data_IF_853265248975
#
_entry.id   IF_853265248975
#
_cell.length_a   1.000
_cell.length_b   1.000
_cell.length_c   1.000
_cell.angle_alpha   90.00
_cell.angle_beta   90.00
_cell.angle_gamma   90.00
#
_symmetry.space_group_name_H-M   'P 1'
#
loop_
_entity.id
_entity.type
_entity.pdbx_description
1 polymer ?
#
# COMPACT_ATOMS: atom_id res chain seq x y z
N UNK A 1 -17.39 19.66 -3.15
CA UNK A 1 -15.76 19.72 -3.35
C UNK A 1 -15.32 18.81 -4.32
N UNK A 2 -14.71 19.37 -5.04
CA UNK A 2 -13.70 18.61 -6.70
C UNK A 2 -13.90 17.53 -5.99
N UNK A 3 -13.87 16.30 -6.75
CA UNK A 3 -13.55 14.98 -6.85
C UNK A 3 -11.97 15.14 -7.12
N UNK A 4 -11.33 16.00 -7.65
CA UNK A 4 -9.95 15.98 -7.60
C UNK A 4 -9.03 16.52 -6.45
N UNK A 5 -9.48 16.88 -5.68
CA UNK A 5 -9.12 17.07 -4.15
C UNK A 5 -8.54 15.72 -3.68
N UNK A 6 -9.28 14.28 -3.87
CA UNK A 6 -9.27 12.93 -3.55
C UNK A 6 -7.66 12.43 -4.44
N UNK A 7 -7.18 12.89 -5.22
CA UNK A 7 -5.93 12.40 -5.91
C UNK A 7 -4.86 13.22 -5.42
N UNK A 8 -5.25 14.42 -5.00
CA UNK A 8 -3.80 15.09 -4.45
C UNK A 8 -3.52 14.76 -3.15
N UNK A 9 -1.83 14.54 -3.06
CA UNK A 9 -1.98 13.60 -1.54
C UNK A 9 -0.32 14.17 -0.92
N UNK A 10 -0.15 15.25 -1.73
CA UNK A 10 1.34 16.23 -1.14
C UNK A 10 1.30 16.43 0.29
N UNK A 11 2.20 17.31 1.24
CA UNK A 11 1.51 17.64 2.80
C UNK A 11 0.66 18.80 2.82
N UNK A 12 0.86 20.05 1.44
CA UNK A 12 -0.78 20.92 1.90
C UNK A 12 -1.67 20.59 1.00
N UNK A 13 -2.16 19.35 1.02
CA UNK A 13 -3.32 18.35 0.33
C UNK A 13 -4.37 18.14 1.27
N UNK A 14 -5.72 18.40 1.25
CA UNK A 14 -6.71 17.75 2.21
C UNK A 14 -6.67 16.15 2.57
N UNK A 15 -6.64 15.56 0.92
CA UNK A 15 -6.40 13.89 1.19
C UNK A 15 -4.77 13.42 2.02
N UNK A 16 -3.92 14.17 1.21
CA UNK A 16 -2.88 14.14 2.42
C UNK A 16 -2.46 14.81 3.51
N UNK A 17 -2.90 15.01 4.19
CA UNK A 17 -3.52 15.67 5.72
C UNK A 17 -3.95 14.18 6.21
N UNK A 18 -5.30 13.95 5.30
CA UNK A 18 -6.00 12.71 5.86
C UNK A 18 -5.71 11.45 5.65
N UNK A 19 -4.49 11.37 4.73
CA UNK A 19 -4.05 10.42 4.72
C UNK A 19 -2.79 9.89 5.89
N UNK A 20 -1.93 11.23 6.20
CA UNK A 20 -1.03 11.03 7.30
C UNK A 20 -1.59 10.78 8.82
N UNK A 21 -2.75 10.96 9.35
CA UNK A 21 -3.18 9.89 9.59
C UNK A 21 -3.61 9.28 10.60
N UNK A 22 -2.78 8.42 9.66
CA UNK A 22 -3.41 6.91 9.41
C UNK A 22 -1.52 6.57 9.47
N UNK A 23 -1.38 5.10 10.01
CA UNK A 23 -0.10 4.40 9.62
C UNK A 23 0.22 3.99 8.53
N UNK A 24 0.85 4.65 7.77
CA UNK A 24 1.48 3.66 6.03
C UNK A 24 2.69 3.14 6.18
N UNK A 25 2.75 2.11 5.11
CA UNK A 25 4.10 0.94 5.27
C UNK A 25 4.78 1.94 4.21
N UNK A 26 6.06 1.60 4.51
CA UNK A 26 6.74 2.25 4.16
C UNK A 26 7.80 1.78 3.14
N UNK A 27 7.97 0.60 3.68
CA UNK A 27 8.82 -0.39 2.89
C UNK A 27 8.76 -2.18 3.10
N UNK A 28 9.23 -2.48 2.88
CA UNK A 28 8.97 -3.96 3.20
C UNK A 28 10.48 -4.22 3.87
N UNK A 29 10.01 -5.40 5.27
CA UNK A 29 11.02 -5.35 6.14
C UNK A 29 12.53 -6.23 5.72
N UNK A 30 12.06 -6.92 4.75
CA UNK A 30 13.25 -7.22 4.18
C UNK A 30 14.24 -6.36 3.37
N UNK A 31 13.87 -5.37 2.68
CA UNK A 31 14.63 -4.66 2.01
C UNK A 31 15.61 -3.78 2.84
N UNK A 32 15.19 -3.59 4.46
CA UNK A 32 16.09 -2.81 5.12
C UNK A 32 16.70 -3.49 6.41
N UNK A 33 17.78 -4.20 5.83
CA UNK A 33 18.82 -5.36 6.36
C UNK A 33 19.32 -4.32 7.34
N UNK A 34 19.97 -4.69 9.08
CA UNK A 34 20.75 -3.64 9.99
C UNK A 34 22.04 -3.28 8.86
N UNK A 35 22.41 -2.06 9.65
CA UNK A 35 23.28 -1.23 9.30
C UNK A 35 23.35 -0.26 7.62
N UNK A 36 21.06 -0.51 7.11
CA UNK A 36 21.09 0.12 5.98
C UNK A 36 20.31 1.20 6.41
N UNK A 37 20.28 1.90 5.15
CA UNK A 37 19.49 3.34 5.01
C UNK A 37 19.03 3.21 3.66
N UNK A 38 17.54 3.33 3.36
CA UNK A 38 16.78 3.56 2.11
C UNK A 38 16.19 5.17 1.88
N UNK A 39 16.67 5.88 0.86
CA UNK A 39 15.62 6.66 0.57
C UNK A 39 14.18 6.22 0.22
N UNK A 40 13.09 6.48 0.88
CA UNK A 40 11.32 6.66 0.69
C UNK A 40 10.71 7.66 0.05
N UNK A 41 9.63 7.99 -0.74
CA UNK A 41 8.77 8.39 -0.51
C UNK A 41 7.25 8.13 -0.66
N UNK A 42 6.39 9.45 0.13
CA UNK A 42 5.14 8.59 0.33
C UNK A 42 4.29 10.11 0.07
N UNK A 43 3.31 9.69 -0.25
CA UNK A 43 2.31 11.08 -0.06
C UNK A 43 2.42 12.64 -0.57
N UNK A 44 4.19 12.94 -1.51
CA UNK A 44 4.40 13.79 -2.49
C UNK A 44 5.49 14.22 -1.45
N UNK A 45 6.38 13.55 -0.30
CA UNK A 45 7.38 13.75 0.58
C UNK A 45 8.32 12.76 0.69
N UNK A 46 9.59 13.79 1.05
CA UNK A 46 10.84 12.07 1.03
C UNK A 46 11.09 12.31 2.14
N UNK A 47 11.75 10.90 2.66
CA UNK A 47 12.56 10.24 3.75
C UNK A 47 13.57 9.72 3.50
N UNK A 48 14.32 9.57 4.90
CA UNK A 48 15.07 8.38 4.99
C UNK A 48 14.55 7.63 6.15
N UNK A 49 14.36 6.08 5.26
CA UNK A 49 14.45 4.99 6.68
C UNK A 49 15.51 4.01 6.39
N UNK A 50 16.28 4.08 8.29
CA UNK A 50 17.18 3.34 7.88
C UNK A 50 17.04 2.08 9.21
N UNK A 51 17.84 1.26 9.35
CA UNK A 51 17.63 0.41 10.26
C UNK A 51 19.06 0.35 11.29
N UNK A 52 18.74 0.52 12.90
CA UNK A 52 19.66 0.46 13.53
C UNK A 52 20.48 -1.03 13.86
N UNK A 53 22.12 -0.91 14.31
CA UNK A 53 22.28 -2.31 14.43
C UNK A 53 21.79 -2.96 15.36
N UNK A 54 20.93 -2.62 16.52
CA UNK A 54 20.00 -3.82 17.42
C UNK A 54 18.66 -4.17 16.31
N UNK A 55 18.80 -4.09 15.23
CA UNK A 55 17.57 -3.89 14.25
C UNK A 55 16.18 -3.42 14.41
N UNK A 56 16.23 -1.90 14.96
CA UNK A 56 14.95 -1.35 15.38
C UNK A 56 15.16 -0.73 14.17
N UNK A 57 14.27 -0.51 13.47
CA UNK A 57 13.97 0.76 12.10
C UNK A 57 13.36 1.91 12.57
N UNK A 58 13.90 2.90 12.33
CA UNK A 58 13.37 4.85 12.39
C UNK A 58 13.27 5.11 10.98
N UNK A 59 12.50 6.46 10.78
CA UNK A 59 12.11 7.04 9.73
C UNK A 59 12.25 8.64 10.36
N UNK A 60 13.37 9.37 9.51
CA UNK A 60 13.81 10.83 9.49
C UNK A 60 13.70 11.67 8.15
N UNK A 61 13.89 12.56 8.80
CA UNK A 61 13.73 13.68 7.49
C UNK A 61 14.75 13.33 6.54
N UNK A 62 14.67 13.45 4.91
CA UNK A 62 15.69 12.88 4.09
C UNK A 62 16.98 13.57 3.72
N UNK A 63 17.35 15.30 4.62
CA UNK A 63 18.45 16.03 4.97
C UNK A 63 18.42 16.64 5.84
N UNK A 64 20.34 16.20 5.91
CA UNK A 64 21.21 17.03 7.17
C UNK A 64 20.89 18.34 6.87
N UNK A 65 20.47 18.75 8.20
CA UNK A 65 20.41 20.13 8.41
C UNK A 65 21.54 21.09 8.17
N UNK A 66 22.82 20.36 8.01
CA UNK A 66 24.05 21.09 7.99
C UNK A 66 24.04 21.73 6.52
N UNK A 67 24.18 20.85 5.21
CA UNK A 67 23.91 21.46 3.94
C UNK A 67 22.82 20.73 2.94
N UNK A 68 22.08 20.41 3.26
CA UNK A 68 21.42 19.64 2.62
C UNK A 68 21.29 18.13 1.92
N UNK A 69 22.51 17.41 2.68
CA UNK A 69 23.31 16.04 1.89
C UNK A 69 21.62 15.05 1.98
N UNK A 70 21.37 14.17 1.02
CA UNK A 70 20.48 12.83 1.45
C UNK A 70 21.39 12.15 2.53
N UNK A 71 20.36 11.93 3.62
CA UNK A 71 21.14 11.51 4.51
C UNK A 71 20.80 9.86 4.35
N UNK A 72 20.39 9.05 3.33
CA UNK A 72 20.16 7.33 2.97
C UNK A 72 21.12 7.75 2.40
N UNK A 73 22.09 7.60 2.00
CA UNK A 73 23.46 7.73 1.50
C UNK A 73 24.80 7.98 2.53
N UNK A 74 24.20 7.93 3.81
CA UNK A 74 25.28 8.24 5.01
C UNK A 74 25.57 6.44 5.77
N UNK A 75 26.28 6.51 6.37
CA UNK A 75 26.56 5.13 7.52
C UNK A 75 25.55 5.18 8.87
N UNK A 76 25.39 3.82 9.07
CA UNK A 76 24.75 3.57 10.62
C UNK A 76 25.50 3.18 11.47
N UNK A 77 25.72 3.75 12.56
CA UNK A 77 26.23 3.94 13.54
C UNK A 77 25.91 3.47 14.61
N UNK A 78 25.67 2.06 15.55
CA UNK A 78 24.30 2.20 16.65
C UNK A 78 23.43 2.29 16.10
N UNK A 79 22.30 3.13 16.70
CA UNK A 79 21.04 3.37 16.36
C UNK A 79 21.12 4.89 15.82
N UNK A 80 21.97 4.81 15.41
CA UNK A 80 22.20 6.52 14.69
C UNK A 80 22.57 6.57 13.08
N UNK A 81 22.34 7.65 12.61
CA UNK A 81 22.86 7.89 11.19
C UNK A 81 23.61 8.83 11.06
N UNK A 82 24.70 8.57 10.10
CA UNK A 82 26.25 9.71 9.90
C UNK A 82 25.93 10.57 8.73
N UNK A 83 25.76 11.59 8.61
CA UNK A 83 25.90 12.04 7.31
C UNK A 83 27.19 11.78 6.54
N UNK A 84 27.03 11.32 5.25
CA UNK A 84 28.06 10.83 4.32
C UNK A 84 29.44 12.47 3.81
N UNK A 85 28.42 13.15 3.95
CA UNK A 85 29.39 14.90 3.60
C UNK A 85 30.07 15.50 4.67
N UNK A 86 30.34 15.85 6.00
CA UNK A 86 30.32 16.32 6.74
C UNK A 86 30.66 15.43 8.29
N UNK A 87 29.89 14.49 8.33
CA UNK A 87 29.75 13.22 9.74
C UNK A 87 29.12 13.77 10.35
N UNK A 88 27.83 15.05 10.11
CA UNK A 88 26.96 14.58 11.02
C UNK A 88 26.21 14.35 11.50
N UNK A 89 25.80 13.76 12.82
CA UNK A 89 25.51 12.72 13.17
C UNK A 89 23.46 12.88 14.05
N UNK A 90 23.02 12.05 13.47
CA UNK A 90 21.26 11.95 14.13
C UNK A 90 21.01 10.38 14.67
N UNK A 91 20.42 10.89 15.90
CA UNK A 91 19.53 9.49 16.69
C UNK A 91 18.69 8.96 15.54
N UNK A 92 17.77 8.28 15.91
CA UNK A 92 15.95 7.83 14.87
C UNK A 92 15.10 9.28 15.49
N UNK A 93 15.19 9.74 17.21
CA UNK A 93 14.06 10.77 16.60
C UNK A 93 14.80 12.14 16.01
N UNK A 94 15.26 12.13 15.33
CA UNK A 94 16.12 13.48 14.33
C UNK A 94 16.85 14.17 15.52
N UNK A 95 17.23 13.79 16.37
CA UNK A 95 18.51 14.58 16.99
C UNK A 95 19.77 14.88 16.61
N UNK A 96 20.45 16.19 15.82
CA UNK A 96 21.69 16.21 16.16
C UNK A 96 22.21 15.51 17.58
N UNK A 97 23.43 14.51 17.16
CA UNK A 97 24.04 13.95 18.12
C UNK A 97 25.77 14.54 18.34
N UNK A 98 26.25 14.55 17.17
CA UNK A 98 27.51 14.88 17.30
C UNK A 98 27.84 15.88 15.70
N UNK A 99 28.67 16.63 15.89
CA UNK A 99 29.04 17.53 14.88
C UNK A 99 30.63 17.59 14.99
N UNK A 100 31.56 16.58 14.12
CA UNK A 100 32.87 16.29 14.13
C UNK A 100 34.13 17.30 13.66
N UNK A 101 33.36 18.04 12.96
CA UNK A 101 34.30 18.69 12.17
C UNK A 101 34.32 20.72 12.83
N UNK A 102 33.11 20.41 13.68
CA UNK A 102 32.96 21.78 14.92
C UNK A 102 33.74 21.75 15.80
N UNK A 103 34.58 22.95 16.35
CA UNK A 103 35.49 23.19 17.71
C UNK A 103 34.32 23.64 18.83
N UNK A 104 33.08 23.61 18.99
CA UNK A 104 32.19 23.77 19.48
C UNK A 104 31.22 22.98 19.11
N UNK A 105 30.73 22.04 19.69
CA UNK A 105 29.45 21.99 19.12
C UNK A 105 27.98 22.09 19.48
N UNK A 106 27.17 22.56 18.46
CA UNK A 106 25.68 22.80 18.90
C UNK A 106 24.65 21.70 18.38
N UNK A 107 25.12 21.23 18.29
CA UNK A 107 24.48 19.47 18.10
C UNK A 107 22.95 19.88 18.96
N UNK A 108 22.83 20.21 20.02
CA UNK A 108 21.91 19.85 21.02
C UNK A 108 20.43 21.14 20.17
N UNK A 109 20.89 21.85 19.63
CA UNK A 109 20.13 23.19 19.05
C UNK A 109 19.92 22.48 17.60
N UNK A 110 20.61 21.49 17.06
CA UNK A 110 20.21 21.06 15.42
C UNK A 110 19.33 19.55 15.85
N UNK A 111 18.01 20.12 15.02
CA UNK A 111 16.90 18.62 14.72
C UNK A 111 16.43 18.79 13.19
N UNK A 112 16.29 17.33 13.20
CA UNK A 112 15.36 17.61 11.45
C UNK A 112 13.90 16.67 12.33
N UNK A 113 12.93 16.68 11.08
CA UNK A 113 12.21 16.03 11.71
C UNK A 113 12.36 14.09 12.14
N UNK A 114 11.77 13.32 13.12
CA UNK A 114 11.65 11.71 13.27
C UNK A 114 9.96 11.83 13.62
N UNK A 115 10.14 10.16 13.03
CA UNK A 115 8.67 9.98 12.97
C UNK A 115 8.43 8.77 13.56
N UNK A 116 7.51 8.28 14.22
CA UNK A 116 6.68 7.21 15.17
C UNK A 116 7.13 5.75 13.70
N UNK A 117 7.83 4.88 14.28
CA UNK A 117 7.83 3.42 13.31
C UNK A 117 7.61 2.19 14.07
N UNK A 118 6.95 1.28 12.90
CA UNK A 118 6.63 -0.24 14.06
C UNK A 118 7.02 -1.16 12.90
N UNK A 119 7.55 -2.25 13.24
CA UNK A 119 7.74 -3.15 11.91
C UNK A 119 6.61 -4.41 12.33
N UNK A 120 5.77 -4.37 11.53
CA UNK A 120 4.93 -5.40 11.57
C UNK A 120 4.40 -6.31 10.12
N UNK A 121 3.89 -7.51 10.73
CA UNK A 121 3.10 -8.41 9.07
C UNK A 121 4.87 -8.22 8.03
N UNK A 122 5.50 -8.10 8.01
CA UNK A 122 6.71 -7.74 7.07
C UNK A 122 7.02 -6.57 6.58
N UNK A 123 6.14 -5.54 7.10
CA UNK A 123 6.23 -4.25 6.07
C UNK A 123 6.58 -3.19 7.55
N UNK A 124 7.20 -2.27 7.20
CA UNK A 124 8.03 -1.05 8.02
C UNK A 124 6.82 -0.29 8.27
N UNK A 125 5.82 -0.10 8.98
CA UNK A 125 5.09 1.18 9.19
C UNK A 125 5.37 2.29 9.49
N UNK A 126 5.19 3.95 8.98
CA UNK A 126 5.45 4.76 9.99
C UNK A 126 4.05 6.23 9.83
N UNK A 127 4.33 6.75 10.87
CA UNK A 127 3.11 7.29 11.19
C UNK A 127 3.79 9.09 10.89
N UNK A 128 3.48 9.78 10.35
CA UNK A 128 4.03 11.18 9.52
C UNK A 128 3.26 12.08 9.94
N UNK A 129 2.00 11.49 10.90
CA UNK A 129 0.80 12.71 11.18
C UNK A 129 1.90 13.50 12.49
N UNK A 130 0.29 14.63 12.77
CA UNK A 130 0.86 15.60 14.25
C UNK A 130 0.40 14.64 15.28
N UNK A 131 1.27 15.03 16.24
CA UNK A 131 0.85 14.45 17.58
C UNK A 131 1.28 13.03 18.15
N UNK A 132 0.80 12.55 18.92
CA UNK A 132 1.02 10.84 18.96
C UNK A 132 0.20 9.86 18.43
N UNK A 133 0.93 9.16 17.63
CA UNK A 133 0.63 7.97 16.93
C UNK A 133 -0.48 7.37 17.11
N UNK A 134 -2.06 7.25 16.65
CA UNK A 134 -2.78 5.94 17.14
C UNK A 134 -2.32 4.72 17.28
N UNK A 135 -2.47 3.59 17.95
CA UNK A 135 -2.49 2.49 17.94
C UNK A 135 -2.26 1.79 16.46
N UNK A 136 -1.64 1.08 16.34
CA UNK A 136 -1.31 0.71 14.71
C UNK A 136 -2.51 -0.32 14.87
N UNK A 137 -2.94 -1.04 13.77
CA UNK A 137 -4.10 -1.96 13.82
C UNK A 137 -3.36 -3.33 14.11
N UNK A 138 -3.85 -4.13 14.63
CA UNK A 138 -3.58 -5.35 14.29
C UNK A 138 -4.42 -6.50 13.67
N UNK A 139 -4.24 -7.32 12.65
CA UNK A 139 -4.36 -8.39 12.12
C UNK A 139 -4.07 -9.59 12.08
N UNK A 140 -4.78 -10.43 13.68
CA UNK A 140 -4.37 -11.37 13.97
C UNK A 140 -4.11 -12.84 12.87
N UNK A 141 -5.19 -12.60 12.06
CA UNK A 141 -4.95 -13.27 10.67
C UNK A 141 -3.64 -14.18 10.09
N UNK A 142 -3.19 -12.87 10.20
CA UNK A 142 -1.65 -12.62 9.68
C UNK A 142 -0.43 -12.73 10.46
N UNK A 143 -0.77 -12.89 12.02
CA UNK A 143 0.17 -13.08 13.00
C UNK A 143 0.31 -14.84 13.39
N UNK A 144 -0.97 -15.44 12.62
CA UNK A 144 -0.82 -17.28 12.87
C UNK A 144 0.49 -18.03 12.45
N UNK A 145 1.17 -18.49 13.94
CA UNK A 145 2.22 -19.56 13.47
C UNK A 145 1.90 -20.26 11.81
N UNK A 146 1.02 -20.91 12.04
CA UNK A 146 0.66 -21.63 10.70
C UNK A 146 0.60 -21.20 9.08
N UNK A 147 0.83 -19.94 9.07
CA UNK A 147 1.66 -19.39 7.77
C UNK A 147 2.88 -19.07 8.22
N UNK A 148 2.85 -18.55 6.33
CA UNK A 148 4.46 -17.62 6.21
C UNK A 148 3.10 -16.65 5.48
N UNK A 149 4.60 -15.10 5.65
CA UNK A 149 3.96 -13.98 4.70
C UNK A 149 4.86 -13.76 3.87
N UNK A 150 4.04 -14.14 2.61
CA UNK A 150 4.54 -13.35 1.35
C UNK A 150 4.14 -11.90 0.94
N UNK A 151 5.35 -11.27 1.10
CA UNK A 151 5.57 -9.77 0.85
C UNK A 151 5.65 -8.87 -0.51
N UNK A 152 5.29 -8.15 -0.65
CA UNK A 152 5.88 -7.15 -1.51
C UNK A 152 5.52 -6.25 -1.71
N UNK A 153 6.25 -5.19 -2.24
CA UNK A 153 6.28 -3.29 -2.69
C UNK A 153 6.20 -3.58 -4.30
N UNK A 154 4.62 -3.31 -4.75
CA UNK A 154 4.65 -3.05 -6.11
C UNK A 154 4.30 -1.91 -6.68
N UNK A 155 5.04 -1.01 -6.87
CA UNK A 155 5.04 0.04 -8.13
C UNK A 155 3.90 0.46 -8.83
N UNK A 156 3.15 1.50 -9.14
CA UNK A 156 2.01 1.53 -9.92
C UNK A 156 2.00 2.92 -10.69
N UNK A 157 1.97 2.75 -11.94
CA UNK A 157 2.09 4.45 -12.53
C UNK A 157 0.56 4.73 -12.88
N UNK A 158 0.19 4.77 -11.95
CA UNK A 158 -1.29 5.78 -11.54
C UNK A 158 -1.46 6.38 -10.43
N UNK A 159 -2.67 7.02 -10.00
CA UNK A 159 -2.65 7.69 -9.23
C UNK A 159 -3.31 6.43 -8.05
N UNK A 160 -3.06 6.48 -6.89
CA UNK A 160 -3.54 5.61 -5.67
C UNK A 160 -5.07 5.32 -5.87
N UNK A 161 -6.12 6.75 -6.03
CA UNK A 161 -7.39 6.56 -6.03
C UNK A 161 -7.98 5.53 -7.02
N UNK A 162 -7.55 5.68 -8.39
CA UNK A 162 -7.47 4.78 -9.63
C UNK A 162 -7.85 3.39 -9.28
N UNK A 163 -7.16 3.25 -8.45
CA UNK A 163 -6.84 1.61 -7.65
C UNK A 163 -7.48 1.32 -6.37
N UNK A 164 -7.49 2.71 -5.60
CA UNK A 164 -9.14 2.58 -4.34
C UNK A 164 -10.09 2.29 -5.50
N UNK A 165 -10.37 2.49 -6.18
CA UNK A 165 -11.87 2.80 -6.60
C UNK A 165 -12.04 1.42 -7.28
N UNK A 166 -10.84 0.77 -8.10
CA UNK A 166 -10.86 -0.51 -8.50
C UNK A 166 -11.00 -1.89 -7.53
N UNK A 167 -10.92 -1.40 -6.35
CA UNK A 167 -10.99 -2.08 -4.74
C UNK A 167 -12.42 -2.18 -4.89
N UNK A 168 -13.29 -1.63 -5.02
CA UNK A 168 -14.87 -1.63 -4.62
C UNK A 168 -15.43 -1.77 -5.94
N UNK A 169 -15.14 -1.74 -7.10
CA UNK A 169 -15.57 -2.79 -8.21
C UNK A 169 -15.66 -3.69 -8.47
N UNK A 170 -16.67 -4.47 -8.13
CA UNK A 170 -16.78 -5.97 -8.76
C UNK A 170 -16.99 -6.24 -10.18
N UNK A 171 -17.71 -5.69 -10.86
CA UNK A 171 -17.74 -5.71 -12.58
C UNK A 171 -16.38 -6.13 -13.73
N UNK A 172 -15.66 -5.37 -12.61
CA UNK A 172 -14.06 -4.99 -13.72
C UNK A 172 -13.73 -6.44 -13.60
N UNK A 173 -13.64 -7.43 -12.91
CA UNK A 173 -13.16 -8.83 -12.31
C UNK A 173 -13.66 -9.64 -13.66
N UNK A 174 -14.92 -9.44 -14.17
CA UNK A 174 -15.51 -10.39 -15.15
C UNK A 174 -14.99 -10.45 -16.52
N UNK A 175 -14.60 -9.01 -16.68
CA UNK A 175 -14.42 -8.56 -18.47
C UNK A 175 -12.82 -8.27 -18.25
N UNK A 176 -12.14 -7.88 -17.18
CA UNK A 176 -10.60 -7.39 -17.28
C UNK A 176 -10.06 -8.90 -17.21
N UNK A 177 -10.67 -9.71 -15.76
CA UNK A 177 -9.63 -11.07 -16.31
C UNK A 177 -10.08 -12.09 -16.67
N UNK A 178 -10.72 -12.36 -17.83
CA UNK A 178 -11.45 -13.02 -18.36
C UNK A 178 -9.94 -14.26 -18.99
N UNK A 179 -8.74 -13.84 -18.98
CA UNK A 179 -7.60 -14.76 -19.56
C UNK A 179 -7.00 -15.79 -18.57
N UNK A 180 -7.92 -15.31 -17.58
CA UNK A 180 -7.26 -15.93 -15.45
C UNK A 180 -8.42 -16.63 -15.72
N UNK A 181 -9.55 -17.13 -15.91
CA UNK A 181 -10.65 -17.76 -15.70
C UNK A 181 -10.27 -18.86 -14.56
N UNK A 182 -9.02 -19.78 -14.87
CA UNK A 182 -8.61 -21.00 -13.81
C UNK A 182 -8.32 -20.62 -12.82
N UNK A 183 -7.44 -18.90 -12.81
CA UNK A 183 -7.09 -18.25 -11.58
C UNK A 183 -7.90 -17.28 -10.69
N UNK A 184 -8.34 -16.56 -11.74
CA UNK A 184 -9.91 -15.56 -10.87
C UNK A 184 -10.94 -16.63 -10.69
N UNK A 185 -11.39 -16.36 -9.57
CA UNK A 185 -12.38 -17.81 -8.53
C UNK A 185 -13.35 -17.78 -9.93
N UNK A 186 -14.32 -18.55 -9.81
CA UNK A 186 -15.45 -18.88 -10.45
C UNK A 186 -16.66 -17.58 -10.67
N UNK A 187 -16.20 -16.33 -9.65
CA UNK A 187 -17.09 -15.35 -9.96
C UNK A 187 -17.24 -14.50 -11.60
N UNK A 188 -16.54 -15.30 -12.52
CA UNK A 188 -16.33 -14.90 -14.00
C UNK A 188 -17.66 -15.38 -14.71
N UNK A 189 -17.84 -16.62 -14.21
CA UNK A 189 -19.17 -17.84 -14.39
C UNK A 189 -20.20 -17.75 -13.97
N UNK A 190 -20.77 -17.08 -12.78
CA UNK A 190 -21.73 -17.44 -11.81
C UNK A 190 -23.13 -16.46 -12.52
N UNK A 191 -22.64 -15.31 -13.73
CA UNK A 191 -23.98 -14.51 -13.75
C UNK A 191 -23.49 -13.11 -13.25
N UNK A 192 -24.46 -12.31 -13.60
CA UNK A 192 -24.41 -10.84 -12.94
C UNK A 192 -24.80 -11.03 -11.55
N UNK A 193 -23.93 -10.57 -10.17
CA UNK A 193 -24.66 -10.26 -8.85
C UNK A 193 -25.10 -9.06 -8.60
N UNK A 194 -26.02 -9.71 -7.68
CA UNK A 194 -26.43 -8.46 -6.81
C UNK A 194 -25.34 -7.63 -5.63
N UNK A 195 -25.18 -6.72 -5.85
CA UNK A 195 -24.45 -6.02 -5.12
C UNK A 195 -24.82 -5.33 -4.08
N UNK A 196 -25.02 -5.38 -2.74
CA UNK A 196 -25.12 -4.05 -1.25
C UNK A 196 -23.77 -3.94 -0.71
N UNK A 197 -23.81 -2.76 -0.47
CA UNK A 197 -22.52 -1.69 0.70
C UNK A 197 -23.26 -1.48 1.77
N UNK A 198 -22.39 -1.51 2.47
CA UNK A 198 -22.62 -0.45 3.45
C UNK A 198 -21.71 0.02 4.22
N UNK A 199 -21.75 0.98 4.87
CA UNK A 199 -20.00 1.87 5.65
C UNK A 199 -20.28 1.11 7.17
N UNK A 200 -19.06 0.72 7.46
CA UNK A 200 -19.15 -0.18 8.73
C UNK A 200 -18.12 0.32 10.06
N UNK A 201 -17.79 -0.25 11.33
CA UNK A 201 -16.72 0.84 11.92
C UNK A 201 -14.91 0.99 11.26
N UNK A 202 -15.07 0.43 9.97
CA UNK A 202 -13.66 -0.15 10.09
C UNK A 202 -13.34 0.90 8.06
N UNK A 203 -14.69 0.53 8.04
CA UNK A 203 -14.68 0.98 6.23
C UNK A 203 -16.03 0.49 5.67
N UNK A 204 -15.59 0.15 4.89
CA UNK A 204 -16.55 -0.37 3.76
C UNK A 204 -16.85 -1.51 3.74
N UNK A 205 -17.72 -2.48 3.81
CA UNK A 205 -18.46 -3.31 3.64
C UNK A 205 -19.13 -4.01 2.51
N UNK A 206 -18.68 -4.80 1.39
CA UNK A 206 -20.02 -5.33 0.48
C UNK A 206 -20.00 -6.55 0.16
N UNK A 207 -21.51 -6.91 0.03
CA UNK A 207 -22.13 -7.95 0.20
C UNK A 207 -22.48 -8.32 -1.52
N UNK A 208 -22.34 -9.83 -1.97
CA UNK A 208 -22.09 -10.04 -3.22
C UNK A 208 -23.40 -11.27 -3.45
N UNK A 209 -24.00 -11.23 -4.07
CA UNK A 209 -25.36 -12.38 -3.85
C UNK A 209 -25.39 -12.81 -5.63
N UNK A 210 -24.77 -14.09 -6.15
CA UNK A 210 -24.29 -14.35 -6.61
C UNK A 210 -26.13 -15.28 -7.38
N UNK A 211 -26.25 -15.83 -8.57
CA UNK A 211 -27.57 -16.21 -8.93
C UNK A 211 -27.66 -17.36 -8.75
N UNK A 212 -26.22 -18.24 -8.71
CA UNK A 212 -26.00 -19.58 -8.12
C UNK A 212 -26.39 -20.17 -6.57
N UNK A 213 -27.01 -18.93 -5.61
CA UNK A 213 -26.96 -19.27 -4.40
C UNK A 213 -25.48 -18.97 -3.56
N UNK A 214 -24.35 -18.40 -4.30
CA UNK A 214 -23.05 -18.35 -3.53
C UNK A 214 -23.10 -16.76 -3.37
N UNK A 215 -23.19 -16.06 -1.59
CA UNK A 215 -22.83 -15.30 -1.22
C UNK A 215 -21.54 -15.35 -0.55
N UNK A 216 -20.56 -13.44 -1.42
CA UNK A 216 -19.39 -13.68 -1.01
C UNK A 216 -18.93 -12.44 0.19
N UNK A 217 -18.67 -12.10 0.84
CA UNK A 217 -18.48 -10.54 1.87
C UNK A 217 -17.03 -10.52 1.29
N UNK A 218 -16.66 -8.85 1.51
CA UNK A 218 -15.40 -8.21 1.00
C UNK A 218 -15.44 -6.89 1.98
N UNK A 219 -14.05 -6.55 2.25
CA UNK A 219 -14.05 -5.71 2.64
C UNK A 219 -12.96 -4.29 2.55
N UNK A 220 -13.06 -3.45 2.85
CA UNK A 220 -12.19 -2.63 2.43
C UNK A 220 -11.94 -1.50 3.91
N UNK A 221 -10.63 -1.28 4.20
CA UNK A 221 -10.49 -0.26 5.54
C UNK A 221 -10.05 1.05 5.08
N UNK A 222 -10.78 1.85 5.46
CA UNK A 222 -10.33 2.98 5.39
C UNK A 222 -9.29 3.70 5.70
N UNK A 223 -8.38 4.55 5.27
CA UNK A 223 -8.24 5.24 4.38
C UNK A 223 -8.16 4.23 3.08
N UNK A 224 -6.98 3.37 2.79
CA UNK A 224 -6.55 2.73 1.93
C UNK A 224 -6.57 1.22 1.99
N UNK A 225 -6.76 0.68 2.13
CA UNK A 225 -6.51 -0.86 2.75
C UNK A 225 -7.67 -1.84 2.27
N UNK A 226 -7.21 -2.68 1.41
CA UNK A 226 -7.92 -4.39 1.02
C UNK A 226 -7.90 -5.29 1.39
N UNK A 227 -9.28 -5.84 2.19
CA UNK A 227 -8.94 -7.23 2.21
C UNK A 227 -9.82 -8.00 1.27
N UNK A 228 -8.48 -9.19 1.26
CA UNK A 228 -9.50 -10.37 0.01
C UNK A 228 -8.96 -11.20 0.56
N UNK A 229 -10.16 -12.38 0.58
CA UNK A 229 -10.62 -12.89 1.21
C UNK A 229 -10.39 -14.21 0.14
N UNK A 230 -9.52 -15.46 0.39
CA UNK A 230 -8.98 -16.58 -0.55
C UNK A 230 -8.95 -16.50 -1.67
N UNK A 231 -7.87 -14.97 -2.13
CA UNK A 231 -8.21 -15.11 -3.17
C UNK A 231 -6.65 -16.43 -4.03
N UNK A 232 -7.17 -16.44 -5.19
CA UNK A 232 -6.27 -17.67 -6.20
C UNK A 232 -4.90 -17.33 -6.13
N UNK A 233 -4.41 -18.44 -5.47
CA UNK A 233 -2.74 -17.85 -5.66
C UNK A 233 -2.13 -18.87 -6.82
N UNK A 234 -2.34 -20.28 -6.74
CA UNK A 234 -1.24 -21.15 -7.78
C UNK A 234 -1.53 -22.48 -7.37
N UNK A 235 -1.40 -23.61 -7.85
CA UNK A 235 -1.76 -24.89 -7.68
C UNK A 235 -1.53 -25.61 -6.97
N UNK A 236 -0.35 -25.24 -5.86
CA UNK A 236 0.40 -25.75 -4.47
C UNK A 236 -0.39 -24.93 -3.72
N UNK A 237 -0.64 -24.01 -3.21
CA UNK A 237 -1.04 -22.60 -2.03
C UNK A 237 -3.20 -23.04 -2.50
N UNK A 238 -3.49 -23.35 -3.49
CA UNK A 238 -4.60 -22.76 -3.75
C UNK A 238 -5.60 -21.19 -3.67
N UNK A 239 -5.35 -21.01 -2.19
CA UNK A 239 -6.35 -19.90 -1.93
C UNK A 239 -5.19 -19.37 -0.47
N UNK A 240 -5.17 -17.78 -0.86
CA UNK A 240 -4.60 -17.30 0.62
C UNK A 240 -5.33 -15.95 0.95
N UNK A 241 -5.51 -15.04 2.27
CA UNK A 241 -6.00 -14.30 2.36
C UNK A 241 -4.71 -13.09 2.52
N UNK A 242 -5.20 -11.97 1.84
CA UNK A 242 -3.85 -10.66 1.03
C UNK A 242 -4.65 -9.37 1.81
N UNK A 243 -3.74 -8.87 2.63
CA UNK A 243 -4.27 -7.05 2.64
C UNK A 243 -3.47 -6.41 2.22
N UNK A 244 -3.75 -5.40 1.38
CA UNK A 244 -3.30 -4.79 0.62
C UNK A 244 -3.43 -3.14 1.39
N UNK A 245 -1.98 -2.50 1.19
CA UNK A 245 -1.99 -1.19 1.69
C UNK A 245 -2.14 -0.29 0.08
N UNK A 246 -2.65 0.76 -0.50
CA UNK A 246 -2.71 1.48 -1.20
C UNK A 246 -1.71 3.11 -1.14
N UNK A 247 -0.41 2.97 -0.87
CA UNK A 247 0.29 4.20 -0.63
C UNK A 247 0.86 4.77 -1.60
N UNK A 248 0.45 6.51 -2.22
CA UNK A 248 0.52 7.22 -2.88
C UNK A 248 1.56 8.05 -2.62
N UNK A 249 2.71 7.44 -3.78
CA UNK A 249 4.34 7.90 -3.71
C UNK A 249 4.20 9.05 -3.79
N UNK A 250 3.03 9.91 -5.25
CA UNK A 250 2.61 11.38 -5.69
C UNK A 250 1.94 11.26 -6.02
N UNK A 251 1.21 11.68 -7.01
CA UNK A 251 -0.36 12.46 -7.35
C UNK A 251 -0.14 11.10 -8.54
N UNK A 252 0.80 10.62 -9.71
CA UNK A 252 0.82 10.13 -10.73
C UNK A 252 1.24 8.64 -10.25
N UNK A 253 1.48 8.08 -8.81
CA UNK A 253 2.53 7.05 -8.75
C UNK A 253 1.83 6.49 -7.53
N UNK A 254 1.54 5.03 -6.81
CA UNK A 254 1.63 4.86 -6.07
C UNK A 254 2.26 3.28 -5.45
N UNK A 255 2.32 2.91 -4.28
CA UNK A 255 2.72 2.06 -4.08
C UNK A 255 2.00 0.80 -3.25
N UNK A 256 1.81 -0.29 -3.99
CA UNK A 256 0.36 -1.36 -3.77
C UNK A 256 1.39 -2.11 -2.79
N UNK A 257 1.67 -2.19 -1.37
CA UNK A 257 2.38 -2.64 -0.71
C UNK A 257 1.29 -4.15 0.01
N UNK A 258 1.82 -5.44 -0.74
CA UNK A 258 0.57 -6.68 -0.53
C UNK A 258 1.31 -7.47 0.64
N UNK A 259 0.61 -7.71 1.47
CA UNK A 259 0.77 -9.05 2.36
C UNK A 259 0.10 -10.38 1.86
N UNK A 260 0.66 -11.33 2.45
CA UNK A 260 -0.27 -12.32 1.47
C UNK A 260 0.26 -13.62 2.78
N UNK A 261 -1.30 -14.41 3.36
CA UNK A 261 -1.04 -15.59 4.80
C UNK A 261 -0.87 -17.01 3.68
N UNK A 262 0.45 -17.59 3.55
CA UNK A 262 0.85 -18.56 2.92
C UNK A 262 0.31 -20.04 3.86
N UNK A 263 -0.11 -21.08 3.43
CA UNK A 263 -0.41 -21.86 4.32
C UNK A 263 0.74 -22.86 4.12
N UNK A 264 1.99 -22.51 4.59
CA UNK A 264 2.97 -23.24 4.57
C UNK A 264 3.89 -22.71 5.15
N UNK A 265 4.61 -23.24 5.68
CA UNK A 265 5.77 -23.06 7.13
C UNK A 265 7.00 -23.42 7.02
N UNK A 266 7.95 -23.01 7.81
CA UNK A 266 9.20 -23.89 7.60
C UNK A 266 10.14 -23.38 6.42
N UNK A 267 10.92 -24.57 6.28
CA UNK A 267 11.78 -24.65 4.72
C UNK A 267 10.40 -24.67 3.47
N UNK A 268 9.77 -25.08 3.40
CA UNK A 268 8.84 -25.40 2.19
C UNK A 268 8.25 -23.73 2.15
N UNK A 269 8.17 -23.06 3.29
CA UNK A 269 7.17 -21.52 2.71
C UNK A 269 7.88 -20.55 2.48
N UNK A 270 9.70 -20.80 2.97
CA UNK A 270 10.50 -20.08 2.90
C UNK A 270 11.07 -19.97 1.31
N UNK A 271 11.19 -21.63 0.52
CA UNK A 271 11.68 -21.56 -0.44
C UNK A 271 10.46 -21.09 -1.69
N UNK A 272 9.19 -21.65 -0.88
CA UNK A 272 8.15 -20.81 -1.94
C UNK A 272 7.76 -19.07 -2.39
N UNK A 273 8.18 -18.43 -0.88
CA UNK A 273 8.30 -17.31 -0.83
C UNK A 273 9.44 -16.64 -1.69
N UNK A 274 10.57 -17.15 -1.54
CA UNK A 274 11.79 -16.78 -2.31
C UNK A 274 11.49 -17.34 -3.83
N UNK A 275 11.43 -18.12 -4.41
CA UNK A 275 11.16 -17.96 -5.62
C UNK A 275 9.90 -17.43 -6.45
N UNK A 276 8.97 -17.08 -5.36
CA UNK A 276 7.68 -16.43 -6.09
C UNK A 276 8.42 -14.38 -6.24
N UNK A 277 9.07 -14.46 -5.16
CA UNK A 277 10.05 -13.10 -4.94
C UNK A 277 10.89 -13.10 -6.09
N UNK A 278 11.58 -13.84 -6.44
CA UNK A 278 12.52 -13.84 -8.00
C UNK A 278 11.69 -13.72 -9.30
N UNK A 279 10.26 -14.56 -9.39
CA UNK A 279 9.62 -14.55 -10.31
C UNK A 279 9.10 -12.66 -10.47
N UNK A 280 8.50 -12.01 -9.42
CA UNK A 280 8.04 -10.72 -9.34
C UNK A 280 9.09 -9.59 -9.61
N UNK A 281 10.09 -10.12 -8.92
CA UNK A 281 10.78 -9.05 -9.50
C UNK A 281 11.38 -8.91 -10.71
N UNK A 282 11.59 -10.40 -11.85
CA UNK A 282 11.62 -10.28 -12.96
C UNK A 282 10.70 -9.71 -13.69
N UNK A 283 9.27 -9.87 -13.37
CA UNK A 283 8.07 -9.12 -13.89
C UNK A 283 7.95 -7.87 -13.53
N UNK A 284 8.43 -7.39 -12.74
CA UNK A 284 8.25 -5.25 -12.57
C UNK A 284 9.40 -4.90 -13.05
N UNK A 285 10.37 -5.36 -13.88
CA UNK A 285 11.17 -5.10 -14.35
C UNK A 285 10.63 -4.57 -15.87
N UNK A 286 9.89 -5.16 -16.36
CA UNK A 286 9.10 -4.55 -17.91
C UNK A 286 7.50 -4.25 -17.77
N UNK A 287 7.04 -4.58 -16.59
CA UNK A 287 5.82 -4.35 -16.48
C UNK A 287 5.00 -2.69 -17.00
N UNK A 288 6.00 -1.81 -16.17
CA UNK A 288 5.44 -0.08 -16.58
C UNK A 288 5.61 -0.11 -18.14
N UNK A 289 6.66 -0.72 -18.76
CA UNK A 289 7.04 -0.28 -20.46
C UNK A 289 5.93 -1.48 -21.05
N UNK A 290 5.57 -2.69 -20.70
CA UNK A 290 4.30 -3.03 -21.32
C UNK A 290 2.78 -2.67 -21.31
N UNK A 291 2.52 -1.80 -19.80
CA UNK A 291 1.44 -1.07 -19.82
C UNK A 291 1.35 0.16 -21.05
N UNK A 292 2.46 0.47 -20.51
CA UNK A 292 2.84 2.01 -21.66
C UNK A 292 2.52 1.37 -23.50
N UNK A 293 3.54 0.03 -23.92
CA UNK A 293 3.13 -0.09 -25.13
C UNK A 293 2.05 -0.38 -25.28
N UNK A 294 1.15 -0.85 -24.58
CA UNK A 294 -0.71 -1.59 -24.49
C UNK A 294 -0.68 -0.54 -25.08
N UNK A 295 -1.22 0.72 -24.10
CA UNK A 295 -1.97 2.00 -24.31
C UNK A 295 -1.70 2.67 -25.20
N UNK A 296 -0.23 2.63 -26.00
CA UNK A 296 -0.12 3.80 -26.88
C UNK A 296 -0.05 2.77 -28.06
N UNK A 297 -0.48 1.56 -28.10
CA UNK A 297 -1.01 0.25 -29.48
C UNK A 297 0.10 -0.27 -29.98
N UNK A 298 1.26 -0.24 -29.25
CA UNK A 298 2.67 -1.06 -30.02
C UNK A 298 2.55 -2.21 -29.81
N UNK A 299 1.49 -2.68 -29.18
CA UNK A 299 1.62 -3.90 -28.20
C UNK A 299 -0.19 -4.30 -28.25
N UNK A 300 -0.38 -5.33 -28.36
CA UNK A 300 -1.92 -5.72 -27.77
C UNK A 300 -1.59 -6.61 -26.57
N UNK A 301 -2.63 -6.56 -25.59
CA UNK A 301 -2.21 -7.70 -24.98
C UNK A 301 -2.22 -8.82 -24.85
N UNK A 302 -2.82 -9.72 -25.51
CA UNK A 302 -2.61 -10.76 -26.06
C UNK A 302 -1.51 -11.44 -27.00
N UNK A 303 -0.76 -10.79 -27.16
CA UNK A 303 0.74 -10.84 -27.03
C UNK A 303 1.84 -10.96 -25.89
N UNK A 304 1.27 -10.57 -24.80
CA UNK A 304 1.67 -11.15 -23.14
C UNK A 304 1.72 -12.22 -23.33
N UNK A 305 2.94 -13.04 -22.77
CA UNK A 305 2.29 -14.13 -21.94
C UNK A 305 1.49 -14.29 -20.77
N UNK A 306 -0.02 -15.18 -20.77
CA UNK A 306 -0.89 -15.04 -19.98
C UNK A 306 -0.19 -15.49 -18.43
N UNK A 307 0.96 -16.57 -18.52
CA UNK A 307 1.66 -17.05 -17.31
C UNK A 307 2.21 -16.59 -16.41
N UNK A 308 2.50 -15.04 -16.94
CA UNK A 308 3.15 -13.81 -16.15
C UNK A 308 2.66 -14.48 -15.03
N UNK A 309 3.57 -14.10 -13.65
CA UNK A 309 3.51 -13.91 -12.14
C UNK A 309 2.37 -12.82 -11.50
N UNK A 310 2.27 -11.73 -12.67
CA UNK A 310 1.61 -10.84 -12.28
C UNK A 310 1.14 -10.43 -13.22
N UNK A 311 0.24 -10.82 -14.06
CA UNK A 311 -0.58 -10.34 -15.15
C UNK A 311 -1.70 -10.24 -14.74
N UNK A 312 -2.55 -10.63 -13.33
CA UNK A 312 -3.91 -9.90 -12.93
C UNK A 312 -3.36 -8.55 -12.44
N UNK A 313 -2.02 -8.37 -12.23
CA UNK A 313 -1.90 -6.71 -11.50
C UNK A 313 -1.40 -5.87 -13.13
N UNK A 314 -1.28 -7.02 -14.09
CA UNK A 314 -0.76 -6.03 -15.41
C UNK A 314 -2.26 -5.44 -16.09
N UNK A 315 -3.31 -6.35 -15.73
CA UNK A 315 -4.42 -6.24 -16.14
C UNK A 315 -5.01 -5.04 -15.64
N UNK A 316 -5.09 -5.12 -14.71
CA UNK A 316 -5.54 -3.86 -13.62
C UNK A 316 -5.05 -2.78 -13.69
N UNK A 317 -3.53 -2.86 -13.90
CA UNK A 317 -2.65 -1.67 -14.04
C UNK A 317 -3.36 -0.48 -15.27
N UNK A 318 -3.75 -1.60 -16.70
CA UNK A 318 -3.99 -1.35 -18.11
C UNK A 318 -4.97 -0.47 -17.94
N UNK A 319 -6.02 -0.56 -16.85
CA UNK A 319 -7.25 -0.41 -16.81
C UNK A 319 -7.66 0.92 -16.61
N UNK A 320 -6.68 1.15 -15.02
CA UNK A 320 -6.57 2.00 -14.09
C UNK A 320 -5.81 2.60 -14.95
N UNK A 321 -4.50 2.88 -15.23
CA UNK A 321 -3.59 4.02 -16.20
C UNK A 321 -4.87 4.21 -17.29
N UNK A 322 -5.29 3.48 -18.10
CA UNK A 322 -6.28 3.76 -18.95
C UNK A 322 -6.75 4.56 -18.85
N UNK A 323 -7.43 5.14 -17.54
CA UNK A 323 -8.21 6.17 -17.38
C UNK A 323 -7.63 7.45 -17.38
N UNK A 324 -6.03 7.67 -17.08
CA UNK A 324 -5.33 8.65 -17.25
C UNK A 324 -4.92 8.52 -16.14
N UNK A 325 -3.38 9.22 -15.42
CA UNK A 325 -2.50 9.43 -14.77
C UNK A 325 -3.62 9.48 -13.22
N UNK A 326 -4.38 10.12 -13.55
CA UNK A 326 -5.64 10.93 -12.56
C UNK A 326 -6.98 10.85 -13.45
N UNK A 327 -7.92 9.75 -13.17
CA UNK A 327 -9.27 9.80 -13.74
C UNK A 327 -9.93 11.24 -13.68
N UNK A 328 -10.50 11.56 -14.70
CA UNK A 328 -11.36 12.72 -15.00
C UNK A 328 -13.10 12.31 -14.45
N UNK A 329 -12.95 12.32 -12.50
CA UNK A 329 -13.84 12.01 -12.80
C UNK A 329 -15.55 12.54 -12.78
N UNK A 330 -15.47 13.55 -13.55
CA UNK A 330 -16.17 14.38 -13.97
C UNK A 330 -16.79 13.96 -15.09
N UNK A 331 -16.21 13.35 -15.65
CA UNK A 331 -16.84 12.62 -17.17
C UNK A 331 -17.48 11.12 -17.04
N UNK A 332 -16.91 10.57 -15.72
CA UNK A 332 -17.68 9.68 -14.90
C UNK A 332 -19.39 9.07 -15.30
N UNK A 333 -19.61 8.18 -15.51
CA UNK A 333 -21.55 7.83 -15.84
C UNK A 333 -21.73 6.81 -15.01
N UNK A 334 -21.45 6.74 -13.56
CA UNK A 334 -21.77 5.47 -12.65
C UNK A 334 -22.92 4.64 -12.43
N UNK A 335 -23.07 3.82 -12.62
CA UNK A 335 -24.02 2.82 -12.67
C UNK A 335 -24.56 2.08 -11.95
N UNK A 336 -25.19 0.82 -11.76
CA UNK A 336 -25.87 0.41 -10.21
C UNK A 336 -24.93 -0.31 -9.96
N UNK A 337 -23.80 -0.89 -10.93
CA UNK A 337 -22.49 -1.81 -10.77
C UNK A 337 -21.53 -1.11 -9.49
N UNK A 338 -21.87 0.29 -9.72
CA UNK A 338 -20.62 1.07 -8.82
C UNK A 338 -21.06 1.51 -7.79
N UNK A 339 -21.85 1.16 -6.96
CA UNK A 339 -22.40 2.06 -5.65
C UNK A 339 -21.08 1.53 -4.59
N UNK A 340 -20.04 0.42 -4.89
CA UNK A 340 -19.23 0.68 -3.57
C UNK A 340 -18.57 1.74 -4.10
N UNK A 341 -17.98 2.05 -5.14
CA UNK A 341 -16.78 3.30 -5.48
C UNK A 341 -17.94 4.66 -5.37
N UNK A 342 -19.40 4.66 -5.37
CA UNK A 342 -19.92 5.72 -4.92
C UNK A 342 -20.03 5.87 -3.31
N UNK A 343 -20.27 4.67 -2.53
CA UNK A 343 -20.17 5.21 -1.22
C UNK A 343 -18.79 5.23 -0.94
N UNK A 344 -17.52 4.92 -1.37
CA UNK A 344 -16.36 4.75 -0.93
C UNK A 344 -16.04 6.99 -1.02
N UNK A 345 -16.23 7.17 -2.39
CA UNK A 345 -16.16 8.82 -2.41
C UNK A 345 -16.76 9.60 -1.68
N UNK A 346 -17.95 9.05 -1.26
CA UNK A 346 -18.79 9.93 -0.31
C UNK A 346 -18.48 10.40 1.07
N UNK A 347 -17.97 8.53 1.84
CA UNK A 347 -16.92 8.59 2.83
C UNK A 347 -15.94 9.67 2.75
N UNK A 348 -15.07 9.14 1.95
CA UNK A 348 -13.68 10.28 1.04
C UNK A 348 -14.07 12.02 1.82
N UNK A 349 -15.35 12.14 0.76
CA UNK A 349 -15.32 13.36 0.60
C UNK A 349 -16.29 13.90 2.08
N UNK A 350 -16.47 13.60 2.52
CA UNK A 350 -17.37 13.62 3.89
C UNK A 350 -15.92 14.24 5.17
N UNK A 351 -15.01 12.59 4.95
CA UNK A 351 -14.08 13.35 5.68
C UNK A 351 -13.29 14.54 5.51
N UNK A 352 -12.86 14.80 4.26
CA UNK A 352 -11.94 16.18 3.96
C UNK A 352 -12.58 17.12 4.18
N UNK A 353 -14.40 17.22 4.06
CA UNK A 353 -14.99 18.48 4.40
C UNK A 353 -14.79 18.44 5.91
N UNK A 354 -15.27 17.68 6.62
CA UNK A 354 -14.86 17.67 8.11
C UNK A 354 -13.40 17.82 8.68
N UNK A 355 -12.61 17.43 7.91
CA UNK A 355 -11.09 18.27 8.32
C UNK A 355 -10.93 19.46 7.90
N UNK A 356 -10.86 19.89 6.68
CA UNK A 356 -11.10 21.48 6.19
C UNK A 356 -11.85 22.31 7.24
N UNK A 357 -13.04 22.07 7.66
CA UNK A 357 -13.51 22.63 8.90
C UNK A 357 -13.74 22.48 10.00
N UNK A 358 -12.64 21.85 10.67
CA UNK A 358 -12.29 21.63 11.55
C UNK A 358 -12.89 21.14 12.81
N UNK A 359 -14.31 19.91 11.99
CA UNK A 359 -14.82 18.86 12.68
C UNK A 359 -13.94 17.69 12.71
N UNK A 360 -14.85 17.16 14.27
CA UNK A 360 -14.15 15.49 14.25
C UNK A 360 -14.10 14.83 13.02
N UNK A 361 -13.01 13.85 12.34
CA UNK A 361 -13.53 13.14 11.52
C UNK A 361 -13.55 11.82 11.92
N UNK A 362 -14.24 10.64 11.19
CA UNK A 362 -14.36 9.43 11.80
C UNK A 362 -13.04 8.60 12.27
N UNK A 363 -12.90 7.67 13.56
CA UNK A 363 -12.11 7.45 13.77
C UNK A 363 -12.53 5.55 13.09
N UNK A 364 -11.71 5.37 12.55
CA UNK A 364 -11.79 3.81 11.79
C UNK A 364 -10.97 2.92 12.57
N UNK A 365 -12.23 1.52 13.03
CA UNK A 365 -11.26 1.18 13.83
C UNK A 365 -11.78 -0.81 13.35
N UNK A 366 -10.34 -1.01 13.25
CA UNK A 366 -10.35 -2.57 12.51
C UNK A 366 -10.88 -3.56 14.21
N UNK A 367 -11.44 -4.70 14.06
CA UNK A 367 -11.79 -5.58 14.83
C UNK A 367 -11.60 -7.01 13.92
N UNK A 368 -11.06 -8.30 14.79
CA UNK A 368 -10.89 -9.28 13.83
C UNK A 368 -12.27 -10.00 13.57
N UNK A 369 -13.29 -9.89 13.77
CA UNK A 369 -14.29 -10.54 14.07
C UNK A 369 -15.39 -10.00 12.73
N UNK A 370 -14.66 -8.68 12.19
CA UNK A 370 -15.35 -8.15 11.10
C UNK A 370 -15.13 -8.64 9.61
N UNK A 371 -13.82 -9.42 9.62
CA UNK A 371 -13.62 -10.04 8.48
C UNK A 371 -13.74 -11.66 8.54
N UNK A 372 -14.64 -12.35 8.09
CA UNK A 372 -14.86 -13.91 8.59
C UNK A 372 -13.52 -14.86 7.40
N UNK A 373 -13.12 -15.20 8.26
CA UNK A 373 -12.28 -16.29 7.78
C UNK A 373 -12.56 -16.94 6.97
N UNK A 374 -11.85 -17.21 5.59
CA UNK A 374 -11.99 -18.03 4.44
C UNK A 374 -12.09 -19.79 5.02
N UNK A 375 -13.13 -20.27 4.83
CA UNK A 375 -13.06 -21.73 5.19
C UNK A 375 -11.57 -22.60 5.04
N UNK A 376 -11.02 -22.94 5.05
CA UNK A 376 -10.02 -23.45 5.02
C UNK A 376 -10.64 -24.96 4.69
N UNK A 377 -11.05 -25.78 3.56
CA UNK A 377 -11.58 -26.69 3.27
C UNK A 377 -10.62 -27.54 2.23
#
# INVERSE_FOLDING_TARGET
MDFNELAHTGPETLAGHYLRMFWQPVCCSYELTAGRALPVRIMGEDFTVYRGDSGTPYLIGPRCAHRATQLSVGSIEGECIRCFYHGWKYDGSGQCVEQPAEGESFADKIRIPGYSVQEYIGLIFAYVGEGDPPPLPRYPRFESPDISLDVAALRRICNYFNNIDNSLDNAHVRFVHQRHRESVDDHVVRGDPMITVEESEWGIRRYVKYPDGKDLTFFFGMPNINFINGQVVDSEIKRADVIVFKVPVDDDSHIHFEVRAIPLTGDRGRAWIEQRRQLRAKAEKDRPDLVRAILAGKLHLSEVDPKRVDFVMLEDEIAQTGQGAIAVRSNEHLGRSDRGVFLLRKIWERELRNLAEGRPIKRWTYRPDMVPTYPQG
#
